data_IF_740071493098
#
_entry.id   IF_740071493098
#
_cell.length_a   1.000
_cell.length_b   1.000
_cell.length_c   1.000
_cell.angle_alpha   90.00
_cell.angle_beta   90.00
_cell.angle_gamma   90.00
#
_symmetry.space_group_name_H-M   'P 1'
#
loop_
_entity.id
_entity.type
_entity.pdbx_description
1 polymer ?
#
# COMPACT_ATOMS: atom_id res chain seq x y z
N UNK A 1 61.81 -11.85 19.93
CA UNK A 1 61.38 -11.93 18.31
C UNK A 1 59.55 -12.10 18.28
N UNK A 2 59.15 -11.85 17.28
CA UNK A 2 57.50 -11.22 17.13
C UNK A 2 57.33 -12.62 16.13
N UNK A 3 55.67 -12.09 16.37
CA UNK A 3 54.89 -12.80 15.49
C UNK A 3 54.22 -14.21 15.57
N UNK A 4 52.74 -14.24 15.29
CA UNK A 4 51.48 -13.38 14.59
C UNK A 4 50.45 -14.61 15.39
N UNK A 5 49.44 -13.47 15.88
CA UNK A 5 47.89 -14.07 16.03
C UNK A 5 47.20 -14.27 14.65
N UNK A 6 47.13 -14.93 14.18
CA UNK A 6 45.78 -15.46 13.34
C UNK A 6 44.40 -15.96 13.29
N UNK A 7 43.75 -14.74 14.22
CA UNK A 7 42.63 -15.53 14.41
C UNK A 7 41.93 -14.76 13.00
N UNK A 8 41.05 -16.01 12.47
CA UNK A 8 40.59 -15.29 10.64
C UNK A 8 39.43 -14.67 11.28
N UNK A 9 39.61 -13.54 10.43
CA UNK A 9 38.17 -12.56 10.75
C UNK A 9 36.86 -13.17 9.76
N UNK A 10 36.04 -13.23 11.40
CA UNK A 10 34.69 -13.64 11.01
C UNK A 10 34.21 -12.42 9.79
N UNK A 11 33.93 -12.66 8.86
CA UNK A 11 33.08 -12.11 7.46
C UNK A 11 32.00 -12.23 8.08
N UNK A 12 31.13 -11.33 8.13
CA UNK A 12 29.30 -11.40 9.05
C UNK A 12 29.17 -10.53 7.54
N UNK A 13 28.99 -11.37 6.24
CA UNK A 13 27.88 -11.65 5.16
C UNK A 13 26.67 -10.77 5.64
N UNK A 14 26.45 -9.40 5.78
CA UNK A 14 25.29 -8.41 6.26
C UNK A 14 24.16 -8.94 4.63
N UNK A 15 24.09 -9.74 4.28
CA UNK A 15 23.14 -9.96 3.49
C UNK A 15 21.97 -9.08 3.25
N UNK A 16 22.05 -7.44 2.86
CA UNK A 16 21.04 -6.86 2.38
C UNK A 16 20.30 -7.32 1.54
N UNK A 17 19.10 -7.79 2.59
CA UNK A 17 17.72 -7.89 1.35
C UNK A 17 17.13 -6.91 0.95
N UNK A 18 17.98 -6.85 -0.38
CA UNK A 18 16.54 -4.91 -0.97
C UNK A 18 15.35 -6.13 -0.86
N UNK A 19 14.30 -5.45 -0.48
CA UNK A 19 13.09 -5.90 -0.27
C UNK A 19 13.16 -5.53 -1.75
N UNK A 20 12.54 -6.67 -2.61
CA UNK A 20 11.77 -5.87 -3.72
C UNK A 20 10.16 -5.22 -2.88
N UNK A 21 10.37 -4.11 -3.54
CA UNK A 21 9.23 -2.92 -3.40
C UNK A 21 8.27 -3.17 -4.37
N UNK A 22 7.79 -4.52 -4.33
CA UNK A 22 6.51 -4.82 -4.97
C UNK A 22 5.13 -4.62 -5.01
N UNK A 23 4.41 -4.38 -5.46
CA UNK A 23 3.15 -4.20 -5.15
C UNK A 23 2.94 -5.50 -3.69
N UNK A 24 1.83 -5.68 -2.65
CA UNK A 24 1.75 -6.30 -1.47
C UNK A 24 0.43 -6.08 -0.91
N UNK A 25 -0.34 -7.12 -0.76
CA UNK A 25 -1.28 -7.26 0.02
C UNK A 25 -1.13 -7.29 1.40
N UNK A 26 -1.67 -6.61 2.51
CA UNK A 26 -1.43 -6.85 3.75
C UNK A 26 -2.78 -7.06 4.32
N UNK A 27 -3.05 -8.33 5.08
CA UNK A 27 -4.31 -8.80 5.59
C UNK A 27 -3.85 -8.54 6.94
N UNK A 28 -5.19 -8.59 7.74
CA UNK A 28 -4.89 -8.06 9.57
C UNK A 28 -5.66 -9.85 9.95
N UNK A 29 -5.23 -10.04 11.17
CA UNK A 29 -6.00 -10.82 11.64
C UNK A 29 -7.63 -11.21 11.88
N UNK A 30 -8.15 -9.89 11.04
CA UNK A 30 -9.87 -9.68 10.79
C UNK A 30 -10.02 -9.96 9.74
N UNK A 31 -9.41 -10.32 8.81
CA UNK A 31 -9.53 -10.45 7.11
C UNK A 31 -9.35 -9.46 6.75
N UNK A 32 -8.76 -8.14 6.99
CA UNK A 32 -8.96 -6.96 6.50
C UNK A 32 -7.94 -7.05 5.28
N UNK A 33 -7.92 -6.18 4.32
CA UNK A 33 -6.84 -6.31 3.04
C UNK A 33 -6.71 -5.13 2.76
N UNK A 34 -5.28 -4.22 3.05
CA UNK A 34 -5.17 -2.98 1.83
C UNK A 34 -4.08 -3.29 0.78
N UNK A 35 -4.24 -2.97 -0.21
CA UNK A 35 -3.58 -2.80 -1.44
C UNK A 35 -2.50 -1.64 -1.03
N UNK A 36 -1.04 -2.00 -1.38
CA UNK A 36 0.18 -1.02 -1.25
C UNK A 36 0.82 -1.85 -2.43
N UNK A 37 1.54 -0.50 -2.91
CA UNK A 37 2.22 -0.74 -3.96
C UNK A 37 3.04 1.02 -4.31
N UNK A 38 4.11 1.05 -5.42
CA UNK A 38 4.55 2.05 -5.61
C UNK A 38 3.77 2.86 -6.53
N UNK A 39 3.71 4.59 -6.67
CA UNK A 39 2.67 5.07 -7.63
C UNK A 39 2.76 4.37 -9.12
N UNK A 40 1.93 3.94 -9.43
CA UNK A 40 1.37 3.60 -10.96
C UNK A 40 2.45 4.30 -12.03
N UNK A 41 2.92 3.40 -13.01
CA UNK A 41 4.14 3.92 -13.62
C UNK A 41 3.71 5.26 -14.49
N UNK A 42 2.15 5.35 -14.96
CA UNK A 42 1.56 6.43 -15.27
C UNK A 42 0.98 7.32 -15.08
N UNK A 43 0.64 7.24 -13.33
CA UNK A 43 -0.07 8.03 -12.79
C UNK A 43 0.23 9.79 -13.12
N UNK A 44 -1.31 10.56 -13.44
CA UNK A 44 -1.33 11.79 -13.90
C UNK A 44 -1.13 11.79 -12.32
N UNK A 45 -0.41 12.90 -11.83
CA UNK A 45 -0.36 12.71 -10.27
C UNK A 45 -1.40 13.99 -9.67
N UNK A 46 -2.45 14.32 -10.20
CA UNK A 46 -3.31 15.45 -10.34
C UNK A 46 -4.53 15.28 -9.92
N UNK A 47 -4.90 14.04 -9.69
CA UNK A 47 -6.54 13.58 -9.20
C UNK A 47 -6.75 13.82 -7.48
N UNK A 48 -7.75 14.47 -6.98
CA UNK A 48 -8.10 14.69 -5.65
C UNK A 48 -9.48 13.60 -5.65
N UNK A 49 -9.42 12.14 -4.88
CA UNK A 49 -10.75 11.32 -4.65
C UNK A 49 -11.03 11.84 -2.90
N UNK A 50 -12.25 12.10 -3.50
CA UNK A 50 -13.14 12.31 -1.94
C UNK A 50 -13.97 11.69 -1.60
N UNK A 51 -13.92 11.16 -0.56
CA UNK A 51 -15.17 10.22 0.20
C UNK A 51 -15.15 9.57 1.38
N UNK A 52 -15.93 8.29 1.61
CA UNK A 52 -15.38 7.86 2.59
C UNK A 52 -14.95 6.64 2.83
N UNK A 53 -13.97 6.21 3.84
CA UNK A 53 -13.20 4.93 3.25
C UNK A 53 -14.25 4.21 3.78
N UNK A 54 -14.28 2.82 3.68
CA UNK A 54 -14.64 1.60 3.83
C UNK A 54 -14.23 0.18 3.62
N UNK A 55 -14.73 -0.85 4.57
CA UNK A 55 -14.14 -2.04 4.12
C UNK A 55 -15.10 -2.89 2.63
N UNK A 56 -15.09 -3.14 1.74
CA UNK A 56 -15.68 -3.51 0.81
C UNK A 56 -15.96 -5.46 1.34
N UNK A 57 -17.10 -5.65 0.51
CA UNK A 57 -17.74 -6.96 0.49
C UNK A 57 -16.86 -7.91 0.91
N UNK A 58 -15.36 -7.49 0.09
CA UNK A 58 -13.88 -9.00 0.27
C UNK A 58 -13.48 -8.66 0.91
N UNK A 59 -13.60 -7.77 1.81
CA UNK A 59 -12.75 -7.13 3.09
C UNK A 59 -11.73 -5.95 2.54
N UNK A 60 -11.60 -5.77 1.65
CA UNK A 60 -10.39 -4.49 1.27
C UNK A 60 -11.05 -3.42 1.38
N UNK A 61 -9.82 -2.32 1.53
CA UNK A 61 -10.54 -0.98 1.72
C UNK A 61 -10.64 -0.56 0.38
N UNK A 62 -11.80 -0.11 0.26
CA UNK A 62 -12.32 1.23 -0.87
C UNK A 62 -12.82 2.68 -0.75
N UNK A 63 -12.79 3.64 -1.43
CA UNK A 63 -13.42 4.62 -1.35
C UNK A 63 -14.28 4.85 -2.05
N UNK A 64 -15.72 5.48 -1.56
CA UNK A 64 -16.83 5.76 -1.86
C UNK A 64 -18.29 4.30 -1.80
N UNK A 65 -19.34 5.12 -2.14
CA UNK A 65 -20.11 3.78 -1.57
C UNK A 65 -21.00 3.41 -2.67
N UNK A 66 -21.14 4.40 -3.86
CA UNK A 66 -22.20 3.72 -4.83
C UNK A 66 -21.24 2.84 -5.65
N UNK A 67 -19.87 3.49 -6.14
CA UNK A 67 -19.50 3.25 -6.94
C UNK A 67 -18.16 3.15 -6.65
N UNK A 68 -17.28 2.11 -5.57
CA UNK A 68 -16.27 2.05 -4.53
C UNK A 68 -14.82 2.13 -5.60
N UNK A 69 -13.57 2.57 -5.23
CA UNK A 69 -12.77 2.43 -5.93
C UNK A 69 -12.11 1.94 -5.29
N UNK A 70 -11.11 0.88 -5.34
CA UNK A 70 -9.82 0.24 -4.56
C UNK A 70 -8.93 0.99 -4.25
N UNK A 71 -8.47 1.07 -2.96
CA UNK A 71 -7.41 2.34 -2.68
C UNK A 71 -6.03 1.63 -2.64
N UNK A 72 -5.71 1.52 -3.58
CA UNK A 72 -3.96 1.18 -3.42
C UNK A 72 -2.96 2.22 -2.54
N UNK A 73 -2.78 2.01 -1.31
CA UNK A 73 -1.85 3.25 -0.53
C UNK A 73 -0.52 3.14 -0.65
N UNK A 74 0.31 3.93 -0.83
CA UNK A 74 1.84 4.40 -0.82
C UNK A 74 2.54 3.65 0.26
N UNK A 75 3.66 2.94 -0.69
CA UNK A 75 5.07 2.05 0.37
C UNK A 75 5.05 2.61 1.90
N UNK A 76 5.25 2.23 2.91
CA UNK A 76 5.22 2.16 4.13
C UNK A 76 4.37 2.52 5.06
N UNK A 77 2.90 2.38 4.25
CA UNK A 77 1.62 1.94 4.97
C UNK A 77 1.19 0.84 5.54
N UNK A 78 0.77 0.89 6.57
CA UNK A 78 0.57 -0.33 7.66
C UNK A 78 -0.64 -0.54 7.81
N UNK A 79 -1.16 -1.63 8.59
CA UNK A 79 -2.37 -2.15 8.70
C UNK A 79 -2.15 -2.88 10.47
N UNK A 80 -2.63 -1.76 11.34
CA UNK A 80 -2.86 -1.97 13.08
C UNK A 80 -4.14 -2.51 13.39
N UNK A 81 -4.55 -3.66 13.36
CA UNK A 81 -6.15 -4.50 13.67
C UNK A 81 -6.99 -3.91 12.13
N UNK A 82 -7.91 -3.10 12.73
CA UNK A 82 -8.76 -2.29 11.15
C UNK A 82 -8.74 -0.66 10.97
N UNK A 83 -6.96 -0.30 11.59
CA UNK A 83 -6.73 0.91 11.01
C UNK A 83 -5.44 0.82 10.35
N UNK A 84 -5.65 1.82 9.57
CA UNK A 84 -4.67 1.82 8.31
C UNK A 84 -3.50 3.10 8.48
N UNK A 85 -2.46 2.73 9.07
CA UNK A 85 -1.45 3.54 9.41
C UNK A 85 -0.83 4.31 8.27
N UNK A 86 -0.80 5.44 7.75
CA UNK A 86 -0.06 5.92 6.29
C UNK A 86 1.77 6.74 6.67
N UNK A 87 2.67 6.59 5.73
CA UNK A 87 4.07 6.87 6.29
C UNK A 87 4.38 7.84 7.29
N UNK A 88 3.63 9.08 6.73
CA UNK A 88 3.35 10.29 8.56
C UNK A 88 2.80 9.80 9.31
N UNK A 89 2.40 8.75 9.49
CA UNK A 89 1.43 8.43 10.74
C UNK A 89 0.03 8.49 11.11
N UNK A 90 -0.60 9.10 9.64
CA UNK A 90 -2.00 9.51 9.93
C UNK A 90 -2.55 8.20 9.63
N UNK A 91 -3.59 8.19 10.34
CA UNK A 91 -4.79 7.16 10.90
C UNK A 91 -5.45 7.27 9.68
N UNK A 92 -6.30 6.09 9.48
CA UNK A 92 -7.37 6.28 8.64
C UNK A 92 -8.02 4.52 8.91
N UNK A 93 -9.45 5.60 9.23
CA UNK A 93 -10.41 3.81 9.97
C UNK A 93 -11.42 4.22 8.86
N UNK A 94 -12.35 2.94 8.79
CA UNK A 94 -13.57 2.61 8.26
C UNK A 94 -13.92 3.63 8.64
N UNK A 95 -15.08 4.18 7.79
CA UNK A 95 -16.17 5.48 7.94
C UNK A 95 -15.96 6.61 8.00
N UNK A 96 -14.53 6.84 7.76
CA UNK A 96 -13.64 8.52 7.51
C UNK A 96 -13.91 8.80 6.67
N UNK A 97 -14.70 10.18 6.36
CA UNK A 97 -14.03 10.99 5.20
C UNK A 97 -13.17 11.45 4.96
N UNK A 98 -12.60 11.39 4.05
CA UNK A 98 -10.88 11.15 3.62
C UNK A 98 -11.00 12.07 2.19
N UNK A 99 -10.12 13.33 2.05
CA UNK A 99 -9.36 13.38 0.75
C UNK A 99 -8.02 13.21 0.77
N UNK A 100 -7.70 12.11 -0.54
CA UNK A 100 -6.64 11.30 -1.18
C UNK A 100 -6.47 11.93 -2.20
N UNK A 101 -4.91 12.65 -2.17
CA UNK A 101 -4.14 12.83 -3.37
C UNK A 101 -3.76 11.44 -4.23
N UNK A 102 -3.71 11.82 -5.18
CA UNK A 102 -3.21 10.39 -6.16
C UNK A 102 -3.85 10.63 -7.38
N UNK A 103 -4.01 9.30 -8.41
CA UNK A 103 -4.31 9.10 -9.55
C UNK A 103 -5.32 7.94 -9.69
N UNK A 104 -6.39 7.87 -10.61
CA UNK A 104 -7.26 6.93 -10.76
C UNK A 104 -6.94 6.08 -12.03
N UNK A 105 -7.25 5.32 -12.15
CA UNK A 105 -6.49 4.24 -13.39
C UNK A 105 -7.89 3.06 -13.35
N UNK A 106 -8.43 3.10 -14.77
CA UNK A 106 -9.52 1.82 -14.55
C UNK A 106 -8.79 0.60 -14.32
N UNK A 107 -9.49 -0.48 -14.00
CA UNK A 107 -8.97 -2.03 -13.19
C UNK A 107 -8.49 -2.88 -14.44
N UNK A 108 -8.84 -2.14 -16.27
CA UNK A 108 -8.36 -2.96 -16.65
C UNK A 108 -6.60 -2.05 -17.29
N UNK A 109 -6.51 -1.18 -16.35
CA UNK A 109 -5.13 -0.24 -16.85
C UNK A 109 -4.11 -0.55 -15.74
N UNK A 110 -5.09 -0.82 -14.92
CA UNK A 110 -3.43 -0.48 -13.40
C UNK A 110 -3.72 -2.12 -12.53
N UNK A 111 -4.74 -3.21 -12.84
CA UNK A 111 -4.62 -4.48 -12.55
C UNK A 111 -3.39 -5.27 -12.62
N UNK A 112 -2.74 -5.25 -13.45
CA UNK A 112 -1.87 -5.88 -14.09
C UNK A 112 -0.28 -5.36 -13.10
N UNK A 113 -0.49 -4.26 -12.67
CA UNK A 113 0.88 -3.74 -11.45
C UNK A 113 0.29 -4.25 -9.61
N UNK A 114 -0.88 -4.99 -10.25
CA UNK A 114 -1.31 -5.38 -8.57
C UNK A 114 -1.42 -6.90 -8.45
N UNK A 115 -0.06 -7.84 -8.96
CA UNK A 115 -0.38 -9.55 -9.24
C UNK A 115 -0.31 -9.74 -7.38
N UNK A 116 0.00 -9.29 -6.50
CA UNK A 116 -0.43 -9.43 -5.15
C UNK A 116 -1.58 -9.63 -4.39
N UNK A 117 -2.59 -8.26 -5.00
CA UNK A 117 -3.59 -8.01 -4.77
C UNK A 117 -4.69 -9.19 -5.12
N UNK A 118 -5.81 -9.98 -4.14
CA UNK A 118 -6.53 -10.63 -4.34
C UNK A 118 -7.26 -10.08 -5.53
N UNK A 119 -8.42 -10.94 -6.52
CA UNK A 119 -9.21 -10.35 -7.51
C UNK A 119 -10.59 -9.91 -7.03
N UNK A 120 -10.89 -10.37 -5.76
CA UNK A 120 -12.25 -9.57 -5.22
C UNK A 120 -11.95 -8.83 -4.67
N UNK A 121 -10.81 -7.95 -4.97
CA UNK A 121 -10.74 -6.94 -4.38
C UNK A 121 -10.28 -5.55 -5.29
N UNK A 122 -10.56 -6.25 -6.71
CA UNK A 122 -10.17 -5.48 -7.49
C UNK A 122 -11.82 -4.73 -7.75
N UNK A 123 -11.65 -3.51 -8.22
CA UNK A 123 -12.77 -2.63 -8.36
C UNK A 123 -12.78 -2.38 -9.79
N UNK A 124 -13.88 -1.76 -10.50
CA UNK A 124 -13.94 -1.14 -11.88
C UNK A 124 -12.78 0.01 -12.21
N UNK A 125 -12.54 0.54 -11.14
CA UNK A 125 -11.76 1.89 -10.88
C UNK A 125 -10.62 1.67 -9.78
N UNK A 126 -9.01 1.52 -9.95
CA UNK A 126 -8.25 1.40 -8.69
C UNK A 126 -7.78 3.08 -9.12
N UNK A 127 -7.68 3.67 -7.48
CA UNK A 127 -7.11 4.88 -6.87
C UNK A 127 -5.90 4.46 -6.05
N UNK A 128 -4.37 5.54 -6.41
CA UNK A 128 -3.37 5.03 -6.50
C UNK A 128 -2.89 6.29 -5.67
N UNK A 129 -3.26 5.83 -4.24
CA UNK A 129 -2.80 7.30 -3.31
C UNK A 129 -1.62 7.75 -2.84
N UNK A 130 -0.87 9.14 -3.12
CA UNK A 130 0.22 9.65 -3.01
C UNK A 130 0.62 9.60 -1.42
N UNK A 131 -0.29 9.42 -0.87
CA UNK A 131 -0.59 9.19 1.22
C UNK A 131 -0.73 10.86 1.47
N UNK A 132 -0.78 12.15 0.66
CA UNK A 132 -0.89 13.03 1.48
C UNK A 132 -2.45 13.15 1.14
N UNK A 133 -2.91 13.46 2.26
CA UNK A 133 -4.43 14.12 2.53
C UNK A 133 -4.79 15.42 1.66
N UNK A 134 -5.53 15.74 1.30
CA UNK A 134 -5.77 17.09 0.85
C UNK A 134 -6.07 18.14 1.64
N UNK A 135 -6.45 19.33 1.43
CA UNK A 135 -7.29 20.38 2.60
C UNK A 135 -8.70 20.56 2.06
#
# INVERSE_FOLDING_TARGET
MTRVPMVVGALVVLALLAGCSGPTAVTSSTDRTIAIAAQHEDAAEQALAQGTVRWGDAGCMVLGDVEPNLVVFPHGTTLDGETVVLPDGTKIESGDNVALGGGMHSSKDGAGQLPDIPAECLTEEIFWASGELGE
#
